data_IF_745155025580
#
_entry.id   IF_745155025580
#
_cell.length_a   1.000
_cell.length_b   1.000
_cell.length_c   1.000
_cell.angle_alpha   90.00
_cell.angle_beta   90.00
_cell.angle_gamma   90.00
#
_symmetry.space_group_name_H-M   'P 1'
#
loop_
_entity.id
_entity.type
_entity.pdbx_description
1 polymer ?
#
# COMPACT_ATOMS: atom_id res chain seq x y z
N UNK A 1 -17.72 11.12 24.07
CA UNK A 1 -17.47 10.12 23.23
C UNK A 1 -16.23 10.77 22.72
N UNK A 2 -15.26 10.34 22.66
CA UNK A 2 -13.47 10.96 22.73
C UNK A 2 -13.77 10.88 21.26
N UNK A 3 -13.73 11.74 19.97
CA UNK A 3 -13.35 11.59 18.98
C UNK A 3 -12.41 10.54 18.38
N UNK A 4 -12.38 9.72 17.52
CA UNK A 4 -11.53 9.04 16.66
C UNK A 4 -10.75 9.55 15.98
N UNK A 5 -9.46 9.29 15.98
CA UNK A 5 -8.76 10.13 15.21
C UNK A 5 -8.44 9.87 13.71
N UNK A 6 -9.29 9.45 13.43
CA UNK A 6 -9.67 9.20 11.98
C UNK A 6 -11.03 10.29 11.52
N UNK A 7 -9.75 10.96 10.52
CA UNK A 7 -10.75 11.88 9.48
C UNK A 7 -11.12 10.81 8.40
N UNK A 8 -12.27 11.32 8.07
CA UNK A 8 -13.26 11.25 6.83
C UNK A 8 -12.89 11.79 5.67
N UNK A 9 -12.98 11.73 4.52
CA UNK A 9 -13.23 12.14 3.14
C UNK A 9 -14.45 11.90 2.01
N UNK A 10 -14.73 12.31 1.17
CA UNK A 10 -15.39 12.15 0.30
C UNK A 10 -16.70 12.34 1.01
N UNK A 11 -18.03 11.36 0.63
CA UNK A 11 -19.58 11.03 1.09
C UNK A 11 -19.10 10.66 2.67
N UNK A 12 -19.22 11.95 3.07
CA UNK A 12 -19.18 12.17 4.70
C UNK A 12 -20.51 10.81 5.41
N UNK A 13 -21.73 10.68 5.01
CA UNK A 13 -22.41 9.92 5.75
C UNK A 13 -21.65 8.39 5.18
N UNK A 14 -21.54 8.11 3.85
CA UNK A 14 -21.15 6.82 4.12
C UNK A 14 -19.48 6.55 4.50
N UNK A 15 -18.75 7.67 4.99
CA UNK A 15 -17.51 7.15 5.49
C UNK A 15 -17.97 6.89 7.14
N UNK A 16 -18.72 7.66 7.58
CA UNK A 16 -19.16 7.35 8.60
C UNK A 16 -19.94 6.01 9.46
N UNK A 17 -20.89 5.91 8.28
CA UNK A 17 -21.48 4.58 8.23
C UNK A 17 -20.59 3.61 8.36
N UNK A 18 -19.58 3.92 7.58
CA UNK A 18 -18.58 2.43 7.55
C UNK A 18 -17.46 2.31 8.85
N UNK A 19 -17.01 3.52 8.83
CA UNK A 19 -16.22 3.70 10.16
C UNK A 19 -17.15 2.90 11.33
N UNK A 20 -18.95 3.03 11.60
CA UNK A 20 -19.52 2.89 12.78
C UNK A 20 -19.85 1.37 12.94
N UNK A 21 -19.22 0.85 11.67
CA UNK A 21 -20.36 -0.63 11.10
C UNK A 21 -18.74 -1.28 11.98
N UNK A 22 -17.63 -1.02 11.61
CA UNK A 22 -16.37 -1.72 12.16
C UNK A 22 -15.36 -1.31 13.56
N UNK A 23 -16.58 -0.96 14.28
CA UNK A 23 -16.28 -0.42 15.55
C UNK A 23 -15.62 -1.77 16.44
N UNK A 24 -14.71 -2.46 16.86
CA UNK A 24 -14.51 -3.76 17.93
C UNK A 24 -14.99 -4.85 16.93
N UNK A 25 -14.66 -4.52 15.62
CA UNK A 25 -15.14 -5.63 14.86
C UNK A 25 -13.37 -6.37 14.87
N UNK A 26 -13.76 -7.70 14.02
CA UNK A 26 -13.06 -8.70 13.73
C UNK A 26 -12.07 -8.56 12.19
N UNK A 27 -10.77 -8.11 12.54
CA UNK A 27 -10.21 -7.10 11.27
C UNK A 27 -9.39 -8.74 10.78
N UNK A 28 -8.68 -8.91 9.12
CA UNK A 28 -7.56 -9.00 9.01
C UNK A 28 -6.64 -8.71 7.85
N UNK A 29 -5.51 -8.35 8.24
CA UNK A 29 -4.66 -8.01 7.10
C UNK A 29 -3.66 -8.90 6.31
N UNK A 30 -3.67 -8.17 5.19
CA UNK A 30 -3.04 -9.09 3.65
C UNK A 30 -1.82 -8.16 3.34
N UNK A 31 -0.80 -8.64 3.75
CA UNK A 31 0.46 -7.81 2.82
C UNK A 31 0.76 -8.61 1.48
N UNK A 32 0.59 -7.55 0.55
CA UNK A 32 0.99 -7.96 -0.99
C UNK A 32 2.72 -7.22 -1.41
N UNK A 33 3.33 -8.45 -1.33
CA UNK A 33 4.57 -7.97 -1.58
C UNK A 33 4.83 -8.63 -3.72
N UNK A 34 5.67 -7.18 -4.27
CA UNK A 34 5.89 -7.29 -5.56
C UNK A 34 7.27 -6.46 -5.62
N UNK A 35 7.48 -6.82 -6.55
CA UNK A 35 8.58 -5.91 -7.86
C UNK A 35 8.32 -5.35 -9.03
N UNK A 36 8.82 -4.44 -9.28
CA UNK A 36 9.51 -3.63 -10.52
C UNK A 36 10.57 -3.56 -11.32
N UNK A 37 11.00 -4.20 -12.22
CA UNK A 37 11.83 -3.55 -12.84
C UNK A 37 11.91 -1.66 -13.20
N UNK A 38 10.90 -1.39 -13.07
CA UNK A 38 10.59 0.21 -12.96
C UNK A 38 11.40 1.00 -11.79
N UNK A 39 11.73 0.10 -10.77
CA UNK A 39 12.37 1.29 -9.60
C UNK A 39 13.69 0.96 -9.79
N UNK A 40 14.35 0.53 -10.62
CA UNK A 40 15.83 0.40 -11.01
C UNK A 40 16.32 1.55 -11.50
N UNK A 41 15.05 2.25 -12.59
CA UNK A 41 15.70 3.88 -12.97
C UNK A 41 16.27 4.37 -11.83
N UNK A 42 17.55 5.37 -12.07
CA UNK A 42 17.97 6.18 -11.26
C UNK A 42 17.31 7.23 -11.35
N UNK A 43 17.09 7.77 -9.15
CA UNK A 43 16.44 8.71 -9.06
C UNK A 43 14.74 8.51 -8.81
N UNK A 44 14.42 7.64 -9.13
CA UNK A 44 12.54 7.05 -9.27
C UNK A 44 12.02 7.29 -7.90
N UNK A 45 13.06 5.92 -6.98
CA UNK A 45 12.91 6.29 -5.44
C UNK A 45 14.17 6.13 -4.65
N UNK A 46 13.91 6.23 -3.16
CA UNK A 46 14.45 5.89 -2.07
C UNK A 46 14.96 4.58 -1.38
N UNK A 47 13.73 3.58 -1.81
CA UNK A 47 13.38 2.19 -1.23
C UNK A 47 15.01 1.73 -1.53
N UNK A 48 14.92 1.02 -0.59
CA UNK A 48 16.40 0.76 -0.21
C UNK A 48 17.60 1.00 -0.01
N UNK A 49 18.66 1.35 0.50
CA UNK A 49 20.15 1.45 0.62
C UNK A 49 20.67 2.47 -0.44
N UNK A 50 20.84 1.27 -1.47
CA UNK A 50 21.30 1.40 -2.58
C UNK A 50 20.05 0.41 -3.77
N UNK A 51 21.08 0.53 -5.11
CA UNK A 51 19.86 -0.64 -6.34
C UNK A 51 20.06 -1.67 -5.67
N UNK A 52 21.00 -2.21 -5.55
CA UNK A 52 20.99 -3.80 -5.37
C UNK A 52 20.18 -4.13 -3.97
N UNK A 53 20.19 -3.38 -3.08
CA UNK A 53 19.22 -3.19 -2.04
C UNK A 53 17.44 -3.43 -2.15
N UNK A 54 16.95 -2.72 -3.57
CA UNK A 54 15.64 -2.74 -4.01
C UNK A 54 14.97 -3.97 -3.91
N UNK A 55 15.32 -4.96 -3.94
CA UNK A 55 15.01 -6.15 -4.31
C UNK A 55 14.83 -6.82 -2.95
N UNK A 56 14.84 -6.48 -1.69
CA UNK A 56 15.16 -7.00 -0.55
C UNK A 56 13.93 -5.92 0.08
N UNK A 57 13.09 -4.65 0.10
CA UNK A 57 12.75 -3.78 0.15
C UNK A 57 11.48 -4.44 0.59
N UNK A 58 10.66 -5.54 0.16
CA UNK A 58 9.35 -6.14 -0.09
C UNK A 58 9.34 -7.27 1.00
N UNK A 59 10.39 -8.11 0.64
CA UNK A 59 10.53 -9.22 2.01
C UNK A 59 11.13 -9.21 2.40
N UNK A 60 11.65 -7.63 2.98
CA UNK A 60 12.10 -7.53 4.17
C UNK A 60 11.24 -7.28 5.38
N UNK A 61 10.24 -6.14 4.81
CA UNK A 61 9.05 -5.80 5.17
C UNK A 61 8.13 -6.89 6.02
N UNK A 62 7.60 -8.15 4.62
CA UNK A 62 7.05 -9.41 5.19
C UNK A 62 7.85 -10.17 6.13
N UNK A 63 9.01 -10.32 6.49
CA UNK A 63 9.75 -10.62 7.48
C UNK A 63 9.79 -10.15 8.75
N UNK A 64 9.78 -8.96 8.29
CA UNK A 64 9.66 -7.97 9.72
C UNK A 64 7.97 -8.10 10.39
N UNK A 65 7.11 -7.54 9.74
CA UNK A 65 5.83 -7.92 10.20
C UNK A 65 5.75 -9.60 10.53
N UNK A 66 6.33 -10.50 10.17
CA UNK A 66 5.54 -11.36 11.13
C UNK A 66 6.43 -12.04 11.97
N UNK A 67 8.30 -11.89 11.81
CA UNK A 67 9.02 -12.21 13.30
C UNK A 67 9.34 -10.94 13.78
N UNK A 68 9.66 -9.74 13.32
CA UNK A 68 10.06 -8.62 14.26
C UNK A 68 11.56 -8.77 14.15
N UNK A 69 12.03 -9.30 12.56
CA UNK A 69 13.28 -8.53 12.01
C UNK A 69 13.56 -9.24 10.66
N UNK A 70 14.61 -8.91 10.34
CA UNK A 70 14.81 -9.07 8.93
C UNK A 70 15.38 -10.62 8.60
N UNK A 71 15.48 -11.80 7.45
CA UNK A 71 16.16 -12.90 7.41
C UNK A 71 16.80 -12.48 6.21
N UNK A 72 15.97 -11.71 5.05
CA UNK A 72 16.93 -11.94 3.69
C UNK A 72 17.71 -10.33 3.48
N UNK A 73 17.90 -10.46 4.70
CA UNK A 73 19.40 -9.07 4.91
C UNK A 73 19.51 -9.07 6.86
N UNK A 74 20.79 -9.00 6.17
CA UNK A 74 21.81 -9.00 7.77
C UNK A 74 21.47 -7.31 7.95
N UNK A 75 20.53 -7.03 8.37
CA UNK A 75 19.82 -5.42 9.05
C UNK A 75 18.41 -5.43 9.19
N UNK A 76 18.23 -4.22 9.86
CA UNK A 76 16.96 -3.84 10.52
C UNK A 76 16.55 -3.56 9.44
N UNK A 77 15.08 -2.71 9.85
CA UNK A 77 13.98 -2.69 8.64
C UNK A 77 14.01 -0.60 8.85
N UNK A 78 15.28 -0.70 8.16
CA UNK A 78 15.86 0.85 8.22
C UNK A 78 16.51 1.35 7.74
N UNK A 79 16.56 2.44 7.07
CA UNK A 79 17.71 3.40 6.56
C UNK A 79 18.83 3.38 6.93
N UNK A 80 20.12 3.89 6.65
CA UNK A 80 21.36 4.14 7.22
C UNK A 80 21.46 5.67 8.21
N UNK A 81 20.38 6.17 7.59
CA UNK A 81 20.00 7.66 8.32
C UNK A 81 19.00 7.77 9.64
N UNK A 82 18.73 6.30 9.83
CA UNK A 82 17.60 6.04 10.83
C UNK A 82 16.25 6.31 10.65
N UNK A 83 15.52 6.05 9.39
CA UNK A 83 14.21 6.37 8.82
C UNK A 83 13.94 5.14 9.13
N UNK A 84 12.88 4.63 9.80
CA UNK A 84 12.32 2.69 9.35
C UNK A 84 11.42 2.87 8.30
N UNK A 85 11.57 1.89 8.14
CA UNK A 85 10.29 1.49 7.07
C UNK A 85 8.85 1.54 7.52
N UNK A 86 7.51 1.93 6.88
CA UNK A 86 6.45 2.09 7.20
C UNK A 86 6.02 0.70 7.82
N UNK A 87 6.13 -0.48 7.45
CA UNK A 87 5.82 -1.57 7.95
C UNK A 87 5.93 -1.93 9.28
N UNK A 88 6.50 -0.66 10.56
CA UNK A 88 7.25 -0.78 11.84
C UNK A 88 5.39 -0.14 12.40
N UNK A 89 4.76 0.77 11.26
CA UNK A 89 3.67 1.47 12.30
C UNK A 89 2.80 0.20 11.47
N UNK A 90 2.86 -0.54 10.31
CA UNK A 90 1.63 -1.82 10.45
C UNK A 90 2.03 -2.73 11.70
N UNK A 91 3.03 -3.36 11.67
CA UNK A 91 3.48 -4.30 13.24
C UNK A 91 3.11 -3.54 14.15
N UNK A 92 2.97 -2.41 14.33
CA UNK A 92 2.58 -1.60 15.83
C UNK A 92 1.07 -1.97 16.25
N UNK A 93 0.62 -1.53 14.42
CA UNK A 93 -0.70 -1.41 14.77
C UNK A 93 -1.84 -3.10 14.72
N UNK A 94 -1.04 -4.06 14.00
CA UNK A 94 -1.33 -5.25 14.25
C UNK A 94 -0.96 -5.99 15.34
N UNK A 95 -0.08 -5.96 16.36
CA UNK A 95 0.50 -6.33 17.31
C UNK A 95 -0.76 -6.28 18.47
N UNK A 96 -0.80 -4.74 18.34
CA UNK A 96 -1.92 -4.07 19.35
C UNK A 96 -3.10 -4.39 19.46
N UNK A 97 -3.33 -4.45 17.92
CA UNK A 97 -5.19 -5.03 18.31
C UNK A 97 -5.00 -6.54 17.87
N UNK A 98 -4.02 -7.14 17.96
CA UNK A 98 -4.05 -8.75 17.48
C UNK A 98 -4.68 -9.00 16.45
N UNK A 99 -4.28 -8.24 15.22
CA UNK A 99 -4.78 -8.28 13.42
C UNK A 99 -4.40 -9.25 13.65
N UNK A 100 -4.63 -10.81 12.86
CA UNK A 100 -4.02 -11.76 12.30
C UNK A 100 -3.33 -11.11 10.59
N UNK A 101 -2.49 -11.40 10.57
CA UNK A 101 -2.16 -11.39 9.03
C UNK A 101 -1.39 -12.25 8.23
N UNK A 102 -1.57 -12.35 6.66
CA UNK A 102 -1.19 -12.83 5.36
C UNK A 102 -0.18 -12.11 4.92
N UNK A 103 1.03 -12.84 4.33
CA UNK A 103 1.61 -12.39 3.61
C UNK A 103 1.14 -12.91 1.56
N UNK A 104 1.25 -12.43 0.90
CA UNK A 104 0.92 -12.58 -0.81
C UNK A 104 2.05 -12.69 -1.80
N UNK A 105 2.30 -12.91 -1.92
CA UNK A 105 3.38 -12.80 -2.95
C UNK A 105 2.97 -12.77 -4.42
N UNK A 106 3.22 -11.72 -5.06
CA UNK A 106 2.62 -10.95 -6.63
C UNK A 106 3.74 -10.73 -7.25
N UNK A 107 5.01 -11.77 -7.48
CA UNK A 107 5.94 -11.17 -8.04
C UNK A 107 6.78 -10.58 -7.60
N UNK A 108 7.56 -11.34 -6.28
CA UNK A 108 8.79 -10.30 -5.60
C UNK A 108 10.26 -10.90 -6.00
N UNK A 109 10.91 -9.86 -6.41
CA UNK A 109 12.32 -10.51 -7.02
C UNK A 109 13.31 -11.61 -5.85
N UNK A 110 13.10 -11.35 -4.95
CA UNK A 110 13.54 -12.23 -3.86
C UNK A 110 12.00 -12.91 -3.18
N UNK A 111 12.45 -13.83 -2.65
CA UNK A 111 11.02 -14.44 -1.81
C UNK A 111 11.44 -14.39 -0.45
N UNK A 112 10.63 -13.87 0.67
CA UNK A 112 10.61 -13.67 2.02
C UNK A 112 10.81 -15.44 2.48
N UNK A 113 11.50 -15.52 3.85
CA UNK A 113 11.56 -16.08 4.25
C UNK A 113 10.64 -16.40 5.49
N UNK A 114 9.63 -16.36 5.26
CA UNK A 114 8.25 -16.49 6.07
C UNK A 114 7.33 -17.30 5.12
N UNK A 115 6.04 -18.03 5.84
CA UNK A 115 5.01 -18.26 5.01
C UNK A 115 4.28 -16.92 4.19
N UNK A 116 3.98 -17.40 2.99
CA UNK A 116 3.01 -17.03 2.36
C UNK A 116 2.43 -17.51 1.16
N UNK A 117 1.14 -17.07 0.46
CA UNK A 117 0.68 -17.32 -0.39
C UNK A 117 1.04 -16.94 -1.79
N UNK A 118 1.52 -17.86 -2.69
CA UNK A 118 2.48 -17.48 -3.90
C UNK A 118 1.44 -17.43 -5.35
N UNK A 119 1.37 -16.17 -5.74
CA UNK A 119 0.63 -16.35 -7.49
C UNK A 119 1.62 -16.89 -8.57
N UNK A 120 2.70 -17.22 -8.26
CA UNK A 120 3.57 -17.45 -9.13
C UNK A 120 3.87 -16.79 -10.54
N UNK A 121 3.51 -15.20 -10.33
CA UNK A 121 3.68 -14.23 -11.05
C UNK A 121 5.04 -13.74 -10.92
N UNK A 122 5.69 -13.66 -12.49
CA UNK A 122 7.27 -13.07 -12.96
C UNK A 122 7.00 -11.35 -12.33
N UNK A 123 8.30 -10.43 -11.70
CA UNK A 123 8.36 -9.51 -11.32
C UNK A 123 7.83 -8.65 -12.50
N UNK A 124 7.21 -7.33 -12.41
CA UNK A 124 6.68 -6.51 -13.39
C UNK A 124 7.52 -5.88 -14.01
N UNK A 125 8.19 -5.69 -15.71
CA UNK A 125 9.35 -5.26 -16.39
C UNK A 125 9.11 -4.33 -15.92
N UNK A 126 10.58 -2.97 -16.68
CA UNK A 126 10.91 -1.55 -16.78
C UNK A 126 9.67 -1.02 -17.41
N UNK A 127 8.81 -0.61 -17.56
CA UNK A 127 7.75 0.16 -18.30
C UNK A 127 7.93 1.21 -18.77
N UNK A 128 9.66 1.63 -19.25
CA UNK A 128 10.21 2.47 -19.92
C UNK A 128 10.39 2.20 -21.16
N UNK A 129 10.67 0.94 -21.13
CA UNK A 129 11.55 -0.19 -22.30
C UNK A 129 10.35 -0.55 -22.66
N UNK A 130 9.61 -1.81 -21.94
CA UNK A 130 8.55 -2.65 -22.34
C UNK A 130 7.14 -2.78 -21.52
N UNK A 131 6.04 -3.57 -21.90
CA UNK A 131 5.43 -4.37 -21.50
C UNK A 131 5.48 -4.79 -20.12
N UNK A 132 4.53 -4.14 -18.55
CA UNK A 132 5.35 -5.01 -17.65
C UNK A 132 5.05 -6.26 -17.09
N UNK A 133 3.96 -6.60 -17.99
CA UNK A 133 3.26 -8.16 -17.50
C UNK A 133 2.73 -8.49 -19.40
N UNK A 134 2.55 -9.86 -19.34
CA UNK A 134 1.65 -10.65 -20.60
C UNK A 134 -0.03 -10.58 -19.77
N UNK A 135 -0.46 -10.17 -21.14
CA UNK A 135 -1.89 -10.51 -20.54
C UNK A 135 -2.76 -11.85 -19.91
N UNK A 136 -2.03 -12.92 -19.73
CA UNK A 136 -2.10 -14.04 -19.35
C UNK A 136 -1.61 -14.23 -17.92
N UNK A 137 -0.62 -13.11 -17.82
CA UNK A 137 -0.32 -12.84 -16.46
C UNK A 137 -1.22 -11.94 -15.82
N UNK A 138 -2.01 -11.37 -16.04
CA UNK A 138 -2.93 -9.84 -15.29
C UNK A 138 -4.44 -11.11 -15.27
N UNK A 139 -4.75 -11.84 -16.42
CA UNK A 139 -5.70 -12.82 -15.87
C UNK A 139 -5.52 -14.06 -14.64
N UNK A 140 -4.48 -14.27 -14.90
CA UNK A 140 -3.84 -15.25 -13.82
C UNK A 140 -3.68 -14.16 -12.16
N UNK A 141 -3.32 -13.37 -12.00
CA UNK A 141 -3.40 -12.34 -11.48
C UNK A 141 -4.56 -11.97 -10.81
N UNK A 142 -5.75 -11.72 -11.29
CA UNK A 142 -6.47 -11.48 -10.59
C UNK A 142 -7.84 -12.40 -10.41
N UNK A 143 -7.59 -13.66 -10.86
CA UNK A 143 -8.03 -14.79 -10.57
C UNK A 143 -7.25 -15.55 -9.44
N UNK A 144 -6.18 -15.16 -8.67
CA UNK A 144 -5.48 -15.75 -7.96
C UNK A 144 -6.01 -14.82 -6.82
N UNK A 145 -5.98 -13.40 -6.98
CA UNK A 145 -6.69 -12.72 -6.48
C UNK A 145 -8.20 -12.50 -5.60
N UNK A 146 -8.89 -12.96 -6.68
CA UNK A 146 -10.39 -13.20 -6.61
C UNK A 146 -10.51 -14.86 -5.32
N UNK A 147 -9.49 -15.56 -5.49
CA UNK A 147 -9.94 -17.02 -4.32
C UNK A 147 -9.29 -16.54 -3.02
N UNK A 148 -7.84 -15.64 -3.45
CA UNK A 148 -7.39 -15.28 -1.58
C UNK A 148 -8.40 -14.73 -0.96
N UNK A 149 -9.37 -13.14 -1.61
CA UNK A 149 -10.31 -12.24 -1.32
C UNK A 149 -11.19 -13.20 -0.92
N UNK A 150 -11.52 -14.20 -1.74
CA UNK A 150 -13.08 -14.85 -1.26
C UNK A 150 -12.52 -15.94 -0.48
N UNK A 151 -11.64 -16.19 0.33
CA UNK A 151 -11.39 -16.86 1.29
C UNK A 151 -11.08 -16.27 2.50
N UNK A 152 -10.41 -15.11 2.59
CA UNK A 152 -10.02 -14.80 3.86
C UNK A 152 -11.59 -13.63 4.09
N UNK A 153 -12.22 -13.68 3.14
CA UNK A 153 -13.42 -12.25 3.67
C UNK A 153 -14.34 -13.36 4.69
N UNK A 154 -13.97 -14.65 4.63
CA UNK A 154 -15.36 -15.63 4.87
C UNK A 154 -15.11 -15.47 6.51
N UNK A 155 -13.68 -15.26 6.98
CA UNK A 155 -13.41 -15.34 8.37
C UNK A 155 -13.43 -14.28 9.20
N UNK A 156 -13.38 -12.55 8.84
CA UNK A 156 -13.51 -11.51 9.40
C UNK A 156 -14.77 -10.73 8.87
N UNK A 157 -14.61 -9.43 9.40
CA UNK A 157 -15.56 -8.59 8.96
C UNK A 157 -14.72 -7.72 8.41
N UNK A 158 -13.86 -7.35 8.52
CA UNK A 158 -13.24 -6.45 7.76
C UNK A 158 -11.57 -6.71 7.01
N UNK A 159 -11.91 -7.15 5.49
CA UNK A 159 -10.22 -7.03 5.19
C UNK A 159 -9.29 -6.27 5.08
N UNK A 160 -8.28 -5.66 5.28
CA UNK A 160 -7.46 -4.96 4.94
C UNK A 160 -6.40 -5.31 4.12
N UNK A 161 -6.27 -4.68 2.89
CA UNK A 161 -5.71 -5.33 1.87
C UNK A 161 -4.22 -4.28 1.76
N UNK A 162 -2.58 -4.78 2.44
CA UNK A 162 -1.82 -3.61 2.26
C UNK A 162 -0.73 -4.19 0.98
N UNK A 163 0.22 -3.08 0.57
CA UNK A 163 1.50 -3.78 -0.25
C UNK A 163 2.33 -2.96 0.12
N UNK A 164 3.68 -3.82 -0.61
CA UNK A 164 4.95 -3.59 -0.61
C UNK A 164 5.60 -3.82 -1.86
N UNK A 165 5.51 -2.89 -2.90
CA UNK A 165 6.32 -2.34 -3.66
C UNK A 165 7.37 -1.30 -4.37
N UNK A 166 8.80 -1.16 -4.39
CA UNK A 166 9.25 -0.30 -4.70
C UNK A 166 9.37 0.40 -6.10
N UNK A 167 9.23 1.51 -5.66
CA UNK A 167 8.96 2.28 -7.27
C UNK A 167 7.42 2.07 -7.76
N UNK A 168 6.40 1.67 -7.01
CA UNK A 168 4.76 1.37 -6.91
C UNK A 168 4.42 2.98 -7.48
N UNK A 169 4.71 4.00 -6.95
CA UNK A 169 3.67 5.27 -7.21
C UNK A 169 3.89 5.22 -9.21
N UNK A 170 5.48 5.14 -9.70
CA UNK A 170 5.27 5.09 -10.93
C UNK A 170 4.55 4.19 -11.98
N UNK A 171 4.18 3.12 -11.87
CA UNK A 171 3.49 2.31 -12.24
C UNK A 171 1.95 2.62 -11.74
N UNK A 172 1.80 3.16 -10.74
CA UNK A 172 0.37 3.61 -10.21
C UNK A 172 0.10 4.76 -11.22
N UNK A 173 0.95 5.84 -11.40
CA UNK A 173 0.98 6.78 -12.26
C UNK A 173 0.72 7.06 -13.45
N UNK A 174 1.18 5.50 -14.05
CA UNK A 174 0.88 5.12 -15.46
C UNK A 174 -0.68 4.61 -15.79
N UNK A 175 -0.54 3.78 -15.01
CA UNK A 175 -1.74 3.38 -14.93
C UNK A 175 -3.03 4.12 -14.75
N UNK A 176 -3.32 5.10 -14.25
CA UNK A 176 -4.21 6.17 -13.92
C UNK A 176 -4.27 6.99 -15.20
N UNK A 177 -2.97 7.07 -15.42
CA UNK A 177 -3.07 8.28 -17.11
C UNK A 177 -3.69 7.13 -18.45
N UNK A 178 -3.62 5.87 -18.04
CA UNK A 178 -3.33 4.79 -19.21
C UNK A 178 -5.10 4.81 -19.20
N UNK A 179 -5.67 5.15 -17.90
CA UNK A 179 -7.07 5.21 -18.16
C UNK A 179 -7.71 6.69 -18.34
N UNK A 180 -6.78 7.72 -18.59
CA UNK A 180 -7.47 8.61 -18.81
C UNK A 180 -7.59 9.23 -17.45
N UNK A 181 -7.33 9.21 -16.06
CA UNK A 181 -7.32 9.84 -15.53
C UNK A 181 -6.18 10.96 -15.11
N UNK A 182 -6.66 12.53 -15.09
CA UNK A 182 -5.50 13.50 -14.70
C UNK A 182 -5.07 13.80 -13.43
N UNK A 183 -3.77 13.30 -13.13
CA UNK A 183 -3.21 13.03 -12.04
C UNK A 183 -1.73 13.76 -11.60
N UNK A 184 -1.66 13.36 -10.54
CA UNK A 184 -0.59 13.25 -9.81
C UNK A 184 0.02 12.23 -8.35
N UNK A 185 1.18 12.03 -8.14
CA UNK A 185 1.10 11.29 -7.13
C UNK A 185 2.08 11.52 -6.12
N UNK A 186 2.35 10.90 -5.18
CA UNK A 186 2.53 10.96 -3.91
C UNK A 186 4.23 10.41 -4.17
N UNK A 187 5.43 10.71 -3.40
CA UNK A 187 6.53 9.95 -3.45
C UNK A 187 6.98 9.57 -1.70
N UNK A 188 7.62 8.76 -1.95
CA UNK A 188 8.56 9.00 -0.54
C UNK A 188 9.87 9.01 0.14
N UNK A 189 9.65 10.29 -1.24
CA UNK A 189 10.99 11.38 -0.98
C UNK A 189 10.65 12.78 -0.55
N UNK A 190 10.75 13.83 0.34
CA UNK A 190 10.37 14.97 -0.03
C UNK A 190 10.67 16.08 -0.57
N UNK A 191 11.23 15.78 -1.94
CA UNK A 191 11.32 16.22 -3.31
C UNK A 191 10.80 14.92 -4.30
N UNK A 192 9.60 15.63 -4.76
CA UNK A 192 9.03 14.11 -5.99
C UNK A 192 9.66 14.11 -6.55
N UNK A 193 9.93 13.41 -7.44
CA UNK A 193 11.02 12.99 -8.62
C UNK A 193 9.74 13.04 -9.92
N UNK A 194 9.23 14.11 -9.88
CA UNK A 194 7.63 13.77 -10.50
C UNK A 194 8.67 14.31 -12.33
N UNK A 195 9.26 14.87 -12.73
CA UNK A 195 9.98 14.89 -13.98
C UNK A 195 10.26 13.31 -14.42
N UNK A 196 11.14 13.06 -13.53
CA UNK A 196 11.33 11.60 -13.88
C UNK A 196 10.22 10.93 -14.23
N UNK A 197 9.40 10.46 -13.22
CA UNK A 197 8.31 9.78 -13.23
C UNK A 197 7.70 10.19 -14.80
N UNK A 198 7.07 11.37 -14.74
CA UNK A 198 6.61 11.91 -15.79
C UNK A 198 7.47 11.34 -17.42
N UNK A 199 8.42 11.64 -17.64
CA UNK A 199 9.43 11.01 -18.70
C UNK A 199 9.16 9.70 -18.47
N UNK A 200 9.11 8.83 -17.76
CA UNK A 200 8.82 7.23 -17.74
C UNK A 200 7.59 6.60 -18.18
N UNK A 201 6.59 7.58 -17.68
CA UNK A 201 5.03 7.20 -17.94
C UNK A 201 4.62 7.96 -19.25
N UNK A 202 5.04 9.13 -20.12
CA UNK A 202 5.50 9.26 -21.21
C UNK A 202 5.74 8.37 -22.43
N UNK A 203 7.24 8.29 -21.99
CA UNK A 203 7.13 6.48 -22.91
C UNK A 203 6.83 5.51 -22.83
N UNK A 204 5.93 4.88 -21.70
CA UNK A 204 5.71 3.89 -21.69
C UNK A 204 3.92 4.36 -22.17
N UNK A 205 3.16 5.25 -22.33
CA UNK A 205 1.86 5.60 -22.95
C UNK A 205 1.83 6.07 -24.53
N UNK A 206 3.17 6.20 -25.08
CA UNK A 206 3.21 6.14 -26.32
C UNK A 206 3.61 4.89 -27.07
N UNK A 207 3.46 3.25 -26.11
CA UNK A 207 3.47 1.99 -26.51
C UNK A 207 2.07 1.34 -26.89
N UNK A 208 0.99 2.37 -25.51
CA UNK A 208 -0.06 1.75 -25.07
C UNK A 208 -1.02 1.65 -26.86
N UNK A 209 -1.39 0.86 -26.87
CA UNK A 209 -2.54 0.35 -28.03
C UNK A 209 -3.56 -0.02 -28.35
N UNK A 210 -4.13 -0.06 -27.00
CA UNK A 210 -5.68 -0.47 -26.43
C UNK A 210 -5.93 0.46 -25.26
N UNK A 211 -7.20 0.66 -25.38
CA UNK A 211 -8.14 0.94 -23.95
C UNK A 211 -8.23 -0.53 -22.52
N UNK A 212 -8.24 -1.27 -23.30
CA UNK A 212 -9.00 -2.64 -22.84
C UNK A 212 -8.27 -2.40 -21.12
N UNK A 213 -8.86 -2.39 -20.30
CA UNK A 213 -8.07 -2.45 -18.71
C UNK A 213 -7.61 -3.16 -18.43
N UNK A 214 -7.66 -4.12 -18.73
CA UNK A 214 -6.36 -5.63 -18.76
C UNK A 214 -5.34 -6.06 -19.52
N UNK A 215 -5.01 -5.18 -21.08
CA UNK A 215 -4.44 -4.54 -21.84
C UNK A 215 -3.38 -3.10 -20.95
N UNK A 216 -4.18 -2.22 -20.51
CA UNK A 216 -3.37 -1.18 -19.68
C UNK A 216 -2.53 -1.59 -18.55
N UNK A 217 -3.31 -2.70 -17.70
CA UNK A 217 -2.42 -2.98 -16.79
C UNK A 217 -0.77 -3.96 -17.38
N UNK A 218 -1.20 -4.87 -17.49
CA UNK A 218 -0.39 -5.23 -18.88
C UNK A 218 0.82 -4.53 -19.27
N UNK A 219 0.36 -3.59 -19.79
CA UNK A 219 1.39 -2.66 -20.41
C UNK A 219 2.24 -1.69 -19.76
N UNK A 220 1.65 -1.30 -18.19
CA UNK A 220 1.94 -0.07 -17.51
C UNK A 220 2.01 0.06 -15.80
N UNK A 221 1.57 -1.07 -15.52
CA UNK A 221 1.06 -1.51 -14.17
C UNK A 221 2.07 -2.48 -13.63
N UNK A 222 2.07 -2.91 -12.16
CA UNK A 222 3.07 -4.36 -11.93
C UNK A 222 2.51 -5.17 -11.51
N UNK A 223 2.93 -5.98 -10.99
CA UNK A 223 2.04 -7.39 -10.78
C UNK A 223 0.92 -7.38 -9.52
N UNK A 224 1.28 -6.31 -8.51
CA UNK A 224 0.79 -6.27 -6.87
C UNK A 224 -0.46 -5.50 -7.65
N UNK A 225 -1.29 -4.52 -8.85
CA UNK A 225 -2.66 -4.08 -8.87
C UNK A 225 -3.43 -5.15 -9.05
N UNK A 226 -3.30 -6.13 -9.88
CA UNK A 226 -4.36 -6.70 -10.31
C UNK A 226 -4.41 -7.96 -9.26
N UNK A 227 -3.34 -8.30 -8.35
CA UNK A 227 -3.83 -9.59 -7.53
C UNK A 227 -4.38 -8.61 -6.59
N UNK A 228 -4.18 -7.28 -6.14
CA UNK A 228 -5.30 -6.58 -5.26
C UNK A 228 -6.62 -6.43 -5.29
N UNK A 229 -6.85 -5.92 -6.92
CA UNK A 229 -8.07 -5.60 -7.45
C UNK A 229 -8.80 -7.11 -7.45
N UNK A 230 -8.24 -8.40 -7.64
CA UNK A 230 -8.88 -9.42 -7.92
C UNK A 230 -9.57 -9.93 -6.20
N UNK A 231 -8.65 -9.58 -5.29
CA UNK A 231 -9.05 -9.49 -3.93
C UNK A 231 -9.97 -8.65 -3.41
N UNK A 232 -10.11 -7.55 -3.86
CA UNK A 232 -10.77 -6.53 -3.61
C UNK A 232 -12.42 -7.06 -4.36
N UNK A 233 -12.31 -7.56 -5.45
CA UNK A 233 -13.26 -7.45 -6.20
C UNK A 233 -14.29 -8.78 -5.53
N UNK A 234 -13.52 -10.06 -5.38
CA UNK A 234 -14.38 -10.92 -4.04
C UNK A 234 -14.69 -10.69 -2.70
N UNK A 235 -13.56 -9.87 -2.06
CA UNK A 235 -14.05 -9.45 -0.70
C UNK A 235 -15.04 -8.70 -0.34
N UNK A 236 -14.86 -7.48 -1.42
CA UNK A 236 -16.08 -6.63 -1.40
C UNK A 236 -17.62 -7.43 -1.12
N UNK A 237 -17.75 -8.55 -1.38
CA UNK A 237 -19.14 -8.92 -1.44
C UNK A 237 -19.33 -9.77 -0.08
N UNK A 238 -18.75 -9.72 0.57
CA UNK A 238 -18.58 -10.39 1.66
C UNK A 238 -18.46 -10.01 3.02
N UNK A 239 -17.72 -8.97 3.22
CA UNK A 239 -17.05 -8.05 4.39
C UNK A 239 -16.70 -6.74 3.85
N UNK A 240 -16.23 -6.05 4.85
CA UNK A 240 -15.75 -4.68 4.59
C UNK A 240 -14.31 -4.70 3.92
N UNK A 241 -13.89 -3.73 3.16
CA UNK A 241 -12.53 -3.89 2.53
C UNK A 241 -11.81 -2.44 3.20
N UNK A 242 -10.60 -2.42 3.55
CA UNK A 242 -9.89 -1.27 3.36
C UNK A 242 -8.40 -1.68 2.55
N UNK A 243 -8.44 -0.85 1.18
CA UNK A 243 -6.93 -0.72 0.77
C UNK A 243 -6.44 0.43 1.01
N UNK A 244 -5.18 -0.24 2.39
CA UNK A 244 -4.16 0.44 3.06
C UNK A 244 -3.12 0.98 2.19
N UNK A 245 -3.45 2.34 2.02
CA UNK A 245 -2.25 2.21 1.39
C UNK A 245 -2.45 3.85 0.46
N UNK A 246 -1.60 4.65 -0.10
CA UNK A 246 -1.80 6.04 -1.03
C UNK A 246 -2.18 6.16 -2.34
N UNK A 247 -1.14 6.50 -3.32
CA UNK A 247 -1.30 6.38 -5.03
C UNK A 247 -1.64 4.96 -5.02
N UNK A 248 -0.93 4.16 -5.09
CA UNK A 248 -0.92 2.91 -5.39
C UNK A 248 -2.24 2.07 -5.15
N UNK A 249 -2.98 2.63 -4.14
CA UNK A 249 -4.47 1.84 -3.49
C UNK A 249 -5.24 2.69 -4.62
N UNK A 250 -4.88 3.78 -5.18
CA UNK A 250 -6.03 4.77 -6.37
C UNK A 250 -5.87 3.81 -7.53
N UNK A 251 -4.31 2.72 -8.00
CA UNK A 251 -4.53 2.87 -9.34
C UNK A 251 -4.98 1.17 -9.45
N UNK A 252 -4.88 0.08 -8.14
CA UNK A 252 -6.09 -0.48 -7.51
C UNK A 252 -7.35 -0.52 -7.67
N UNK A 253 -7.86 0.56 -7.04
CA UNK A 253 -9.28 0.87 -7.54
C UNK A 253 -9.67 1.14 -8.61
N UNK A 254 -8.84 2.20 -9.40
CA UNK A 254 -8.94 2.24 -10.77
C UNK A 254 -9.40 0.97 -12.04
N UNK A 255 -8.57 0.24 -11.52
CA UNK A 255 -8.49 -1.20 -12.19
C UNK A 255 -10.01 -2.46 -11.66
N UNK A 256 -9.89 -2.32 -10.27
CA UNK A 256 -10.35 -2.95 -9.51
C UNK A 256 -12.38 -2.26 -9.68
N UNK A 257 -12.70 -1.07 -10.77
CA UNK A 257 -13.37 -0.63 -11.02
C UNK A 257 -13.79 -1.68 -12.22
N UNK A 258 -13.58 -2.20 -13.27
CA UNK A 258 -13.06 -3.01 -14.18
C UNK A 258 -13.57 -4.36 -14.37
N UNK A 259 -12.88 -4.97 -12.91
CA UNK A 259 -13.09 -5.89 -12.52
C UNK A 259 -14.32 -6.23 -11.83
N UNK A 260 -14.48 -5.31 -11.01
CA UNK A 260 -16.20 -5.38 -10.46
C UNK A 260 -15.92 -5.70 -8.87
N UNK A 261 -16.61 -4.34 -7.89
CA UNK A 261 -16.15 -4.69 -6.64
C UNK A 261 -17.70 -3.93 -5.74
N UNK A 262 -17.85 -4.02 -4.59
CA UNK A 262 -18.88 -3.48 -4.17
C UNK A 262 -18.07 -1.93 -3.04
N UNK A 263 -18.90 -1.35 -3.93
CA UNK A 263 -18.52 0.64 -3.37
C UNK A 263 -18.81 0.79 -2.07
N UNK A 264 -19.87 0.47 -1.78
CA UNK A 264 -20.14 0.40 -0.34
C UNK A 264 -19.71 0.04 0.66
N UNK A 265 -18.64 -1.73 0.59
CA UNK A 265 -18.03 -2.26 1.45
C UNK A 265 -16.90 -1.77 1.01
N UNK A 266 -16.09 -0.99 0.45
CA UNK A 266 -14.83 -0.36 -0.15
C UNK A 266 -14.26 1.03 0.86
N UNK A 267 -13.14 0.93 1.39
CA UNK A 267 -12.59 2.50 1.82
C UNK A 267 -11.01 2.50 1.23
N UNK A 268 -10.43 3.06 1.15
CA UNK A 268 -9.22 4.05 1.10
C UNK A 268 -8.74 4.41 2.56
N UNK A 269 -8.07 3.41 3.25
CA UNK A 269 -7.16 3.83 4.57
C UNK A 269 -5.48 4.47 4.22
N UNK A 270 -5.56 6.08 4.60
CA UNK A 270 -3.78 6.20 4.65
C UNK A 270 -3.58 7.10 5.71
N UNK A 271 -2.42 7.53 5.80
CA UNK A 271 -1.42 8.00 6.85
C UNK A 271 -2.49 9.96 6.30
N UNK A 272 -2.36 10.81 7.18
CA UNK A 272 -2.25 11.97 7.01
C UNK A 272 -1.76 12.56 5.53
N UNK A 273 -0.04 12.15 5.96
CA UNK A 273 0.54 12.78 5.06
C UNK A 273 0.35 12.42 3.50
N UNK A 274 -0.21 11.39 3.47
CA UNK A 274 -0.94 11.37 1.53
C UNK A 274 -1.78 12.38 1.34
N UNK A 275 -2.69 12.94 2.57
CA UNK A 275 -4.18 13.83 2.27
C UNK A 275 -2.87 15.22 2.37
N UNK A 276 -1.96 15.26 3.54
CA UNK A 276 -1.58 16.99 3.29
C UNK A 276 -0.27 16.89 2.44
N UNK A 277 -0.24 16.11 1.37
CA UNK A 277 0.89 16.30 0.44
C UNK A 277 0.40 16.88 -1.03
N UNK A 278 0.70 18.65 -1.05
CA UNK A 278 0.11 18.82 -1.99
C UNK A 278 0.80 18.85 -3.62
N UNK A 279 1.46 17.79 -3.60
CA UNK A 279 2.20 17.43 -4.99
C UNK A 279 1.51 16.14 -5.49
N UNK A 280 0.68 15.39 -4.35
CA UNK A 280 -0.10 14.13 -5.06
C UNK A 280 -1.74 14.84 -5.44
N UNK A 281 -2.52 15.08 -6.34
CA UNK A 281 -3.77 14.72 -6.50
C UNK A 281 -4.83 13.99 -5.97
N UNK A 282 -4.66 13.24 -4.30
CA UNK A 282 -5.06 11.66 -4.32
C UNK A 282 -6.23 11.89 -4.05
N UNK A 283 -7.48 12.87 -3.38
CA UNK A 283 -8.84 12.95 -3.16
C UNK A 283 -9.32 13.18 -4.01
N UNK A 284 -8.73 14.12 -5.24
CA UNK A 284 -9.04 14.31 -6.48
C UNK A 284 -9.14 12.96 -7.70
N UNK A 285 -7.96 12.34 -7.45
CA UNK A 285 -7.59 10.92 -8.16
C UNK A 285 -8.85 10.17 -7.45
N UNK A 286 -9.17 9.43 -6.47
CA UNK A 286 -9.94 8.97 -6.20
C UNK A 286 -11.36 9.22 -6.47
N UNK A 287 -11.73 10.61 -6.50
CA UNK A 287 -13.48 11.42 -6.65
C UNK A 287 -13.64 10.82 -8.28
N UNK A 288 -12.47 11.24 -9.85
CA UNK A 288 -12.49 10.78 -10.64
C UNK A 288 -12.93 9.11 -10.73
N UNK A 289 -12.10 8.04 -9.78
CA UNK A 289 -12.44 6.45 -10.13
C UNK A 289 -13.57 6.76 -10.23
N UNK A 290 -13.96 6.59 -8.33
CA UNK A 290 -15.53 6.07 -7.86
C UNK A 290 -16.03 6.38 -6.76
N UNK A 291 -15.06 7.78 -5.97
CA UNK A 291 -15.73 8.43 -5.01
C UNK A 291 -16.46 7.63 -3.47
N UNK A 292 -14.79 6.64 -3.87
CA UNK A 292 -15.43 5.94 -2.52
C UNK A 292 -14.78 6.60 -0.96
N UNK A 293 -15.01 5.96 0.24
CA UNK A 293 -14.63 6.21 1.38
C UNK A 293 -13.32 6.77 1.91
N UNK A 294 -12.45 7.84 1.63
CA UNK A 294 -10.91 7.98 2.48
C UNK A 294 -11.30 8.19 3.86
N UNK A 295 -10.31 7.33 4.54
CA UNK A 295 -9.78 6.92 5.68
C UNK A 295 -8.55 7.89 5.91
N UNK A 296 -8.81 8.88 7.11
CA UNK A 296 -6.72 9.20 6.91
C UNK A 296 -6.74 9.15 8.34
N UNK A 297 -5.15 8.42 9.25
CA UNK A 297 -5.24 8.80 10.60
C UNK A 297 -3.83 9.76 10.77
N UNK A 298 -3.65 10.47 11.49
CA UNK A 298 -2.77 11.43 12.41
C UNK A 298 -1.43 10.43 13.03
N UNK A 299 -0.93 9.45 12.66
CA UNK A 299 -0.02 9.06 13.94
C UNK A 299 0.87 10.05 15.06
N UNK A 300 0.65 10.77 14.50
CA UNK A 300 1.30 12.68 15.66
C UNK A 300 2.90 12.15 15.70
N UNK A 301 3.55 11.55 13.98
CA UNK A 301 5.01 11.29 14.54
C UNK A 301 5.87 12.64 14.70
N UNK A 302 5.28 13.73 14.14
CA UNK A 302 5.91 14.92 14.51
C UNK A 302 6.14 15.50 15.84
N UNK A 303 5.40 14.71 16.64
CA UNK A 303 5.93 14.77 18.34
C UNK A 303 6.86 13.99 18.70
N UNK A 304 7.20 13.03 17.94
CA UNK A 304 7.91 11.76 18.44
C UNK A 304 9.50 12.36 19.01
N UNK A 305 10.15 11.62 19.76
CA UNK A 305 11.35 12.17 20.41
C UNK A 305 12.34 11.77 19.29
N UNK A 306 12.14 10.69 18.31
CA UNK A 306 13.06 10.25 17.17
C UNK A 306 13.20 10.91 16.35
N UNK A 307 14.10 11.02 15.89
CA UNK A 307 14.34 12.11 14.12
C UNK A 307 13.79 10.93 13.18
N UNK A 308 14.44 9.77 13.29
CA UNK A 308 13.79 8.90 12.54
C UNK A 308 12.46 8.98 12.20
N UNK A 309 11.25 8.62 13.56
CA UNK A 309 9.81 8.91 13.18
C UNK A 309 9.14 10.17 12.89
N UNK A 310 10.05 11.59 12.98
CA UNK A 310 9.39 13.02 12.68
C UNK A 310 9.76 12.95 11.47
N UNK A 311 10.91 12.27 10.76
CA UNK A 311 10.97 12.65 8.92
C UNK A 311 9.95 11.93 8.36
N UNK A 312 9.13 11.35 8.86
CA UNK A 312 7.40 10.67 7.85
C UNK A 312 6.81 12.13 8.00
N UNK A 313 6.73 13.53 9.19
CA UNK A 313 6.02 14.82 8.84
C UNK A 313 6.65 15.67 7.95
N UNK A 314 7.75 15.51 7.54
CA UNK A 314 8.99 15.56 6.46
C UNK A 314 8.49 15.73 5.30
N UNK A 315 7.95 14.87 4.69
CA UNK A 315 8.02 14.31 3.76
C UNK A 315 8.65 12.94 3.25
N UNK A 316 9.63 12.12 4.19
CA UNK A 316 9.93 11.22 3.83
C UNK A 316 8.65 9.92 4.27
N UNK A 317 9.19 8.87 3.42
CA UNK A 317 7.73 7.38 3.33
C UNK A 317 6.85 7.93 3.23
N UNK A 318 6.21 8.98 4.05
CA UNK A 318 4.59 9.15 4.29
C UNK A 318 3.58 7.38 4.22
N UNK A 319 3.40 7.02 3.27
CA UNK A 319 2.58 5.63 3.42
C UNK A 319 4.03 4.58 2.86
N UNK A 320 2.91 3.76 3.18
CA UNK A 320 3.40 1.83 2.49
C UNK A 320 3.28 0.80 3.47
N UNK A 321 3.37 -0.44 3.27
CA UNK A 321 3.55 -1.41 3.91
C UNK A 321 1.65 -1.75 4.55
N UNK A 322 0.88 -0.76 4.21
CA UNK A 322 -0.04 -0.62 4.82
C UNK A 322 -0.11 0.21 5.85
N UNK A 323 0.61 1.23 6.31
CA UNK A 323 0.41 1.70 7.58
C UNK A 323 -0.71 2.37 7.91
N UNK A 324 -0.89 3.52 7.08
CA UNK A 324 -2.47 4.23 7.33
C UNK A 324 -3.49 2.99 7.50
N UNK A 325 -3.91 2.16 6.84
CA UNK A 325 -4.94 1.28 6.88
C UNK A 325 -5.12 0.67 8.00
N UNK A 326 -4.10 -0.20 8.53
CA UNK A 326 -3.24 -0.70 9.87
C UNK A 326 -3.69 -0.33 10.83
N UNK A 327 -3.04 1.03 10.60
CA UNK A 327 -3.68 1.96 12.21
C UNK A 327 -4.98 2.44 12.55
N UNK A 328 -5.48 2.15 11.76
CA UNK A 328 -7.17 3.03 11.33
C UNK A 328 -7.89 1.19 12.01
N UNK A 329 -7.48 0.17 11.33
CA UNK A 329 -8.13 -1.08 12.09
C UNK A 329 -7.64 -1.29 13.54
N UNK A 330 -6.45 -0.74 14.07
CA UNK A 330 -6.24 -0.98 15.00
C UNK A 330 -7.13 0.32 16.18
N UNK A 331 -6.68 1.48 15.53
CA UNK A 331 -7.82 2.21 16.47
C UNK A 331 -9.35 1.71 16.57
N UNK A 332 -10.24 1.57 15.26
CA UNK A 332 -11.70 0.93 15.63
C UNK A 332 -11.50 -0.17 16.05
N UNK A 333 -10.58 -1.28 16.40
CA UNK A 333 -10.76 -2.30 17.34
C UNK A 333 -10.68 -2.13 18.67
N UNK A 334 -9.69 -1.41 19.13
CA UNK A 334 -9.12 -0.87 20.19
C UNK A 334 -9.82 0.03 21.05
N UNK A 335 -10.38 1.09 20.58
CA UNK A 335 -10.12 2.15 20.69
C UNK A 335 -9.42 3.35 21.49
N UNK A 336 -8.12 2.84 21.02
CA UNK A 336 -7.07 3.98 21.61
C UNK A 336 -6.88 4.90 20.94
N UNK A 337 -5.97 5.94 21.50
CA UNK A 337 -5.62 7.55 20.69
C UNK A 337 -4.50 7.51 20.09
N UNK A 338 -3.98 8.57 19.21
CA UNK A 338 -2.68 8.57 18.44
C UNK A 338 -1.90 8.74 19.97
N UNK A 339 -1.60 9.11 20.63
CA UNK A 339 -0.85 9.65 21.59
C UNK A 339 -0.88 8.23 22.45
N UNK A 340 -0.97 7.41 22.59
CA UNK A 340 -1.37 5.74 22.76
C UNK A 340 -0.46 5.03 22.03
N UNK A 341 -1.15 5.11 20.67
CA UNK A 341 -0.44 4.46 19.54
C UNK A 341 1.19 4.81 19.31
N UNK A 342 1.21 6.36 19.49
CA UNK A 342 3.04 6.39 19.31
C UNK A 342 3.59 5.87 20.29
N UNK A 343 2.98 6.28 21.29
CA UNK A 343 3.84 5.41 22.42
C UNK A 343 4.92 4.28 22.00
N UNK A 344 3.78 2.78 21.79
CA UNK A 344 3.86 1.99 20.97
C UNK A 344 4.69 1.86 19.85
N UNK A 345 4.86 3.09 18.89
CA UNK A 345 5.42 3.06 17.60
C UNK A 345 6.93 3.33 18.14
N UNK A 346 7.25 4.71 19.15
CA UNK A 346 8.83 4.36 19.74
C UNK A 346 9.36 3.13 20.68
N UNK A 347 8.57 2.78 21.26
CA UNK A 347 8.55 1.28 21.92
C UNK A 347 9.34 0.25 20.90
N UNK A 348 8.87 0.46 19.70
CA UNK A 348 9.15 -1.06 18.67
C UNK A 348 10.53 0.23 17.99
N UNK A 349 10.17 1.02 17.69
CA UNK A 349 11.95 2.02 17.25
C UNK A 349 13.21 1.66 17.98
N UNK A 350 13.02 1.91 19.28
CA UNK A 350 13.80 1.71 20.39
C UNK A 350 14.07 0.47 20.12
N UNK A 351 13.31 -0.50 20.37
CA UNK A 351 13.36 -2.09 19.96
C UNK A 351 14.82 -2.19 18.88
N UNK A 352 14.01 -1.76 17.49
CA UNK A 352 15.16 -2.09 16.71
C UNK A 352 16.52 -1.68 16.45
N UNK A 353 16.31 -0.27 17.06
CA UNK A 353 17.55 0.98 16.75
C UNK A 353 18.38 -0.08 17.82
N UNK A 354 18.04 -1.08 18.85
CA UNK A 354 19.14 -1.57 19.52
C UNK A 354 19.45 -3.11 18.96
N UNK A 355 18.95 -3.56 17.84
CA UNK A 355 19.46 -4.85 16.99
C UNK A 355 20.77 -4.65 16.01
N UNK A 356 20.98 -3.24 15.72
CA UNK A 356 22.43 -2.77 14.80
C UNK A 356 23.65 -3.62 15.72
#
# INVERSE_FOLDING_TARGET
MDRLSITCYGNDQNARDFIDSLQKKRFTFSLVISYTETCEIPGITIAGADKEFLKFTSPADAEYLTHGKCKCINSIPMSPDGKPTPALLTKVALNTAKIPHFVINAGSKIQPETAYFDSELSIGKNISEMSALTIDDIHNAVEFGKVIGKSLSKSTDCLVIGESIPGGTTTALAVLKGFGIDTSVSSSMPENPIEIKNKVVSSALKRKKSDDAFEIIAELGDPMIPVCAGMLSEASKNCRVILAGGTQMTAVLAFAKKVGYEKNNTAIGCTSYIIDDKEALFLETVKQIDDVAVLAIDPILHTSQFNGLRSYSEGFVKEGAGAGGSLIASVLKTGRSSEQILELIEKEYQRISTLQ
#
